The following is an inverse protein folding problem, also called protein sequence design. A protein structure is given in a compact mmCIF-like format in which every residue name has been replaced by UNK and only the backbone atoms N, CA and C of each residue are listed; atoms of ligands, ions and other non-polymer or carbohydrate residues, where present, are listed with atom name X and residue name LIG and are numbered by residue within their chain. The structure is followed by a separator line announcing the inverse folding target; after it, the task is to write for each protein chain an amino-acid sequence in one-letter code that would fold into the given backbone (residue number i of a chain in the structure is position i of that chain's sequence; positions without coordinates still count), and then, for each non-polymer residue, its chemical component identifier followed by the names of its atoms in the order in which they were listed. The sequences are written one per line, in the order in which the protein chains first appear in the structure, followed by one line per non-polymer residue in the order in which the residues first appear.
data_IF_460747652308
#
_entry.id   IF_460747652308
#
_cell.length_a   1.000
_cell.length_b   1.000
_cell.length_c   1.000
_cell.angle_alpha   90.00
_cell.angle_beta   90.00
_cell.angle_gamma   90.00
#
_symmetry.space_group_name_H-M   'P 1'
#
loop_
_entity.id
_entity.type
_entity.pdbx_description
1 polymer ?
#
# COMPACT_ATOMS: atom_id res chain seq x y z
N UNK A 1 -19.99 5.11 60.84
CA UNK A 1 -19.02 5.64 59.25
C UNK A 1 -19.63 4.91 57.85
N UNK A 2 -21.07 5.36 57.55
CA UNK A 2 -21.70 5.37 55.90
C UNK A 2 -20.32 5.01 55.04
N UNK A 3 -20.47 4.05 54.41
CA UNK A 3 -19.79 3.71 53.65
C UNK A 3 -20.27 4.61 52.10
N UNK A 4 -19.18 4.88 51.42
CA UNK A 4 -19.89 6.45 50.47
C UNK A 4 -20.20 5.51 49.31
N UNK A 5 -21.07 4.98 48.49
CA UNK A 5 -21.38 4.67 47.27
C UNK A 5 -20.75 5.24 46.32
N UNK A 6 -19.57 4.27 45.73
CA UNK A 6 -18.88 5.15 44.36
C UNK A 6 -18.59 4.18 42.94
N UNK A 7 -19.96 3.65 42.98
CA UNK A 7 -20.56 2.55 41.74
C UNK A 7 -21.15 3.42 40.78
N UNK A 8 -21.58 4.17 40.96
CA UNK A 8 -22.55 5.14 40.04
C UNK A 8 -21.99 6.23 38.85
N UNK A 9 -20.67 6.76 39.53
CA UNK A 9 -19.77 7.98 38.70
C UNK A 9 -19.18 6.79 37.97
N UNK A 10 -18.68 6.02 38.54
CA UNK A 10 -17.47 5.14 37.72
C UNK A 10 -18.21 4.16 36.31
N UNK A 11 -19.39 3.87 36.69
CA UNK A 11 -20.29 3.30 35.35
C UNK A 11 -20.76 4.22 34.31
N UNK A 12 -20.87 5.41 35.00
CA UNK A 12 -20.93 6.50 34.33
C UNK A 12 -20.05 7.01 32.93
N UNK A 13 -18.97 7.33 33.65
CA UNK A 13 -17.42 7.75 32.84
C UNK A 13 -17.23 6.53 32.09
N UNK A 14 -17.42 5.32 32.13
CA UNK A 14 -17.13 4.17 31.62
C UNK A 14 -17.97 4.49 30.08
N UNK A 15 -19.43 4.05 30.87
CA UNK A 15 -20.78 4.33 29.83
C UNK A 15 -20.34 5.70 28.65
N UNK A 16 -19.66 6.51 29.01
CA UNK A 16 -19.74 7.99 28.22
C UNK A 16 -18.57 7.73 27.61
N UNK A 17 -17.19 6.88 28.39
CA UNK A 17 -16.06 6.95 27.13
C UNK A 17 -16.54 5.45 26.07
N UNK A 18 -16.48 4.67 26.82
CA UNK A 18 -17.37 3.56 25.77
C UNK A 18 -17.66 3.48 24.64
N UNK A 19 -19.04 4.34 24.84
CA UNK A 19 -19.70 5.62 23.65
C UNK A 19 -18.76 5.53 22.55
N UNK A 20 -18.48 6.83 23.13
CA UNK A 20 -17.23 8.32 22.47
C UNK A 20 -16.50 7.63 21.55
N UNK A 21 -15.72 6.85 22.44
CA UNK A 21 -14.18 6.38 22.14
C UNK A 21 -14.44 4.81 21.31
N UNK A 22 -15.86 4.56 21.50
CA UNK A 22 -16.05 2.81 20.55
C UNK A 22 -16.92 3.84 19.48
N UNK A 23 -17.44 4.73 18.95
CA UNK A 23 -17.85 5.06 17.98
C UNK A 23 -16.85 6.00 16.89
N UNK A 24 -15.84 6.28 17.60
CA UNK A 24 -14.71 7.26 16.60
C UNK A 24 -13.75 6.32 16.32
N UNK A 25 -13.35 5.21 17.45
CA UNK A 25 -12.26 4.17 17.17
C UNK A 25 -13.42 3.17 16.48
N UNK A 26 -14.20 2.98 15.95
CA UNK A 26 -14.85 1.72 15.11
C UNK A 26 -15.31 2.43 14.02
N UNK A 27 -15.54 3.92 13.66
CA UNK A 27 -15.65 4.04 12.37
C UNK A 27 -13.91 4.12 11.85
N UNK A 28 -12.74 4.46 12.48
CA UNK A 28 -12.03 4.14 11.84
C UNK A 28 -11.48 2.73 11.48
N UNK A 29 -11.52 1.73 12.40
CA UNK A 29 -11.22 0.39 12.41
C UNK A 29 -12.42 0.06 10.89
N UNK A 30 -13.70 0.47 10.51
CA UNK A 30 -14.17 0.06 9.82
C UNK A 30 -13.86 0.46 8.51
N UNK A 31 -13.75 1.60 8.25
CA UNK A 31 -13.09 2.14 7.11
C UNK A 31 -11.39 1.37 6.95
N UNK A 32 -10.51 1.00 7.92
CA UNK A 32 -9.36 0.13 7.46
C UNK A 32 -9.87 -0.92 6.99
N UNK A 33 -10.68 -1.85 7.81
CA UNK A 33 -11.03 -3.18 8.11
C UNK A 33 -11.53 -3.26 5.87
N UNK A 34 -12.10 -2.56 5.58
CA UNK A 34 -13.10 -2.72 4.51
C UNK A 34 -11.80 -2.34 3.40
N UNK A 35 -10.46 -0.93 3.22
CA UNK A 35 -10.15 -0.53 2.98
C UNK A 35 -8.62 -2.21 2.89
N UNK A 36 -8.80 -2.38 3.81
CA UNK A 36 -8.01 -3.88 3.62
C UNK A 36 -8.11 -5.01 3.14
N UNK A 37 -9.67 -5.36 3.43
CA UNK A 37 -10.34 -6.21 1.89
C UNK A 37 -10.49 -6.18 0.68
N UNK A 38 -10.48 -4.74 0.16
CA UNK A 38 -10.30 -4.72 -0.81
C UNK A 38 -9.29 -4.68 -1.63
N UNK A 39 -7.94 -4.59 -0.75
CA UNK A 39 -6.50 -4.74 -0.94
C UNK A 39 -5.78 -6.23 -1.20
N UNK A 40 -6.56 -7.20 -0.20
CA UNK A 40 -6.51 -8.28 -0.44
C UNK A 40 -6.25 -9.10 -1.60
N UNK A 41 -7.34 -8.45 -2.22
CA UNK A 41 -7.38 -8.55 -3.97
C UNK A 41 -6.54 -8.28 -5.09
N UNK A 42 -5.69 -7.23 -4.62
CA UNK A 42 -4.74 -6.13 -5.58
C UNK A 42 -4.69 -7.25 -6.55
N UNK A 43 -3.92 -8.42 -6.50
CA UNK A 43 -3.17 -9.37 -6.95
C UNK A 43 -3.29 -9.78 -7.98
N UNK A 44 -5.00 -9.97 -7.61
CA UNK A 44 -5.69 -11.00 -8.88
C UNK A 44 -6.08 -9.72 -9.78
N UNK A 45 -6.95 -8.88 -9.14
CA UNK A 45 -7.15 -7.92 -10.14
C UNK A 45 -5.57 -7.53 -11.03
N UNK A 46 -4.90 -6.80 -10.38
CA UNK A 46 -4.03 -6.60 -11.38
C UNK A 46 -3.60 -7.50 -12.46
N UNK A 47 -3.34 -8.40 -11.85
CA UNK A 47 -2.53 -9.47 -12.77
C UNK A 47 -4.20 -10.01 -14.00
N UNK A 48 -5.01 -9.50 -13.76
CA UNK A 48 -6.25 -9.90 -14.81
C UNK A 48 -6.42 -8.02 -15.38
N UNK A 49 -5.98 -7.03 -15.31
CA UNK A 49 -6.40 -5.97 -15.55
C UNK A 49 -5.06 -5.52 -16.47
N UNK A 50 -3.70 -5.88 -15.79
CA UNK A 50 -2.32 -5.42 -16.43
C UNK A 50 -1.90 -6.93 -17.16
N UNK A 51 -2.69 -7.85 -17.37
CA UNK A 51 -1.83 -9.42 -17.91
C UNK A 51 -0.66 -9.17 -19.00
N UNK A 52 -1.20 -8.19 -20.12
CA UNK A 52 -0.14 -7.88 -20.96
C UNK A 52 1.28 -7.19 -20.18
N UNK A 53 1.17 -6.43 -19.32
CA UNK A 53 2.34 -6.19 -18.49
C UNK A 53 3.22 -7.22 -17.96
N UNK A 54 2.48 -7.67 -17.04
CA UNK A 54 2.65 -8.71 -16.18
C UNK A 54 3.28 -10.07 -16.73
N UNK A 55 2.62 -10.18 -17.77
CA UNK A 55 3.24 -11.87 -18.34
C UNK A 55 3.97 -11.83 -19.73
N UNK A 56 4.68 -12.76 -19.84
CA UNK A 56 5.05 -12.80 -21.64
C UNK A 56 5.51 -14.19 -22.10
N UNK A 57 5.11 -14.04 -23.00
CA UNK A 57 5.29 -15.70 -23.68
C UNK A 57 6.72 -16.68 -22.84
N UNK A 58 6.34 -17.82 -22.67
CA UNK A 58 7.78 -18.15 -21.97
C UNK A 58 8.95 -18.82 -23.31
N UNK A 59 9.88 -18.38 -22.86
CA UNK A 59 10.29 -18.65 -23.80
C UNK A 59 11.06 -20.22 -23.82
N UNK A 60 11.18 -20.71 -25.28
CA UNK A 60 12.02 -22.21 -25.53
C UNK A 60 12.87 -22.35 -24.32
N UNK A 61 12.79 -23.55 -24.08
CA UNK A 61 14.05 -24.62 -22.63
C UNK A 61 15.32 -23.90 -23.34
N UNK A 62 15.68 -23.63 -21.63
CA UNK A 62 17.18 -23.02 -21.47
C UNK A 62 17.48 -21.96 -21.66
N UNK A 63 16.72 -21.42 -22.94
CA UNK A 63 17.19 -19.69 -23.10
C UNK A 63 17.64 -19.03 -21.34
N UNK A 64 18.73 -18.01 -21.98
CA UNK A 64 19.22 -17.32 -20.87
C UNK A 64 18.51 -15.64 -20.93
N UNK A 65 17.94 -15.38 -19.83
CA UNK A 65 17.97 -13.78 -19.43
C UNK A 65 19.23 -12.81 -20.12
N UNK A 66 18.90 -11.90 -20.23
CA UNK A 66 19.58 -11.11 -20.77
C UNK A 66 20.34 -10.30 -19.34
N UNK A 67 21.22 -9.78 -19.67
CA UNK A 67 21.84 -9.17 -18.65
C UNK A 67 21.38 -8.11 -17.80
N UNK A 68 21.21 -8.68 -16.55
CA UNK A 68 20.44 -7.00 -15.59
C UNK A 68 20.86 -5.61 -15.51
N UNK A 69 22.17 -5.64 -16.45
CA UNK A 69 23.10 -4.24 -16.80
C UNK A 69 22.15 -3.56 -17.82
N UNK A 70 21.97 -4.31 -19.30
CA UNK A 70 21.37 -4.31 -19.71
C UNK A 70 20.18 -3.85 -20.18
N UNK A 71 19.54 -4.50 -19.04
CA UNK A 71 17.98 -4.61 -18.87
C UNK A 71 17.14 -3.09 -17.83
N UNK A 72 18.57 -2.39 -17.16
CA UNK A 72 18.04 -1.66 -16.24
C UNK A 72 18.79 -0.27 -17.23
N UNK A 73 19.52 -0.50 -17.94
CA UNK A 73 20.15 0.57 -18.89
C UNK A 73 19.02 0.62 -19.63
N UNK A 74 18.44 -0.32 -20.16
CA UNK A 74 17.14 0.52 -21.02
C UNK A 74 16.33 0.94 -20.38
N UNK A 75 15.54 0.33 -19.19
CA UNK A 75 14.70 0.66 -18.20
C UNK A 75 14.76 2.24 -17.99
N UNK A 76 16.40 2.69 -17.89
CA UNK A 76 16.00 3.77 -17.50
C UNK A 76 16.10 5.14 -18.27
N UNK A 77 16.30 4.75 -20.02
CA UNK A 77 16.18 5.18 -21.19
C UNK A 77 14.70 5.45 -20.99
N UNK A 78 13.49 4.48 -20.63
CA UNK A 78 11.88 4.59 -20.49
C UNK A 78 11.47 5.77 -19.49
N UNK A 79 12.02 5.34 -18.60
CA UNK A 79 11.81 5.91 -17.18
C UNK A 79 12.09 7.54 -17.40
N UNK A 80 12.99 7.94 -18.19
CA UNK A 80 13.66 9.08 -17.81
C UNK A 80 14.48 9.65 -16.29
N UNK A 81 14.68 8.57 -16.60
CA UNK A 81 15.14 8.51 -14.62
C UNK A 81 16.25 7.28 -14.49
N UNK A 82 16.66 7.26 -12.76
CA UNK A 82 17.59 5.99 -12.38
C UNK A 82 16.39 5.05 -11.92
N UNK A 83 15.62 3.72 -12.17
CA UNK A 83 15.30 2.67 -11.40
C UNK A 83 15.90 2.94 -9.70
N UNK A 84 14.88 2.57 -8.87
CA UNK A 84 15.26 2.39 -7.69
C UNK A 84 15.11 1.19 -7.36
N UNK A 85 14.68 0.09 -7.62
CA UNK A 85 14.12 -1.23 -7.53
C UNK A 85 13.88 -1.78 -8.61
N UNK A 86 14.31 -3.57 -8.67
CA UNK A 86 14.39 -4.38 -9.16
C UNK A 86 13.68 -5.37 -9.07
N UNK A 87 12.53 -5.83 -9.44
CA UNK A 87 11.97 -7.10 -9.32
C UNK A 87 12.12 -8.41 -10.44
N UNK A 88 13.09 -9.19 -10.10
CA UNK A 88 13.02 -10.16 -10.72
C UNK A 88 12.29 -11.01 -10.26
N UNK A 89 11.69 -11.96 -11.66
CA UNK A 89 10.69 -13.08 -11.35
C UNK A 89 11.57 -14.36 -11.80
N UNK A 90 11.08 -15.63 -11.40
CA UNK A 90 11.73 -17.02 -11.23
C UNK A 90 11.00 -17.85 -12.43
N UNK A 91 9.87 -17.22 -12.52
CA UNK A 91 8.67 -17.71 -13.20
C UNK A 91 9.05 -17.31 -14.71
N UNK A 92 9.27 -17.93 -15.64
CA UNK A 92 9.62 -17.95 -17.58
C UNK A 92 8.38 -17.24 -17.99
N UNK A 93 7.20 -16.93 -17.63
CA UNK A 93 5.89 -16.29 -18.06
C UNK A 93 5.82 -15.19 -17.36
N UNK A 94 7.06 -14.26 -16.51
CA UNK A 94 6.54 -12.90 -16.14
C UNK A 94 7.59 -12.35 -16.52
N UNK A 95 7.52 -11.13 -16.67
CA UNK A 95 8.24 -9.97 -17.31
C UNK A 95 8.90 -9.44 -16.03
N UNK A 96 10.09 -8.51 -15.89
CA UNK A 96 10.68 -8.14 -15.02
C UNK A 96 10.27 -6.53 -15.09
N UNK A 97 9.98 -6.25 -13.95
CA UNK A 97 9.66 -4.95 -13.50
C UNK A 97 10.75 -3.97 -12.77
N UNK A 98 11.16 -2.47 -13.16
CA UNK A 98 11.76 -1.93 -12.76
C UNK A 98 11.36 -0.81 -12.90
N UNK A 99 11.23 0.02 -11.24
CA UNK A 99 10.53 0.88 -11.07
C UNK A 99 11.43 2.21 -10.53
N UNK A 100 11.14 3.29 -10.48
CA UNK A 100 11.15 4.51 -10.19
C UNK A 100 10.37 5.02 -8.87
N UNK A 101 10.97 5.44 -7.68
CA UNK A 101 10.47 6.19 -6.57
C UNK A 101 11.17 7.29 -5.88
N UNK A 102 10.54 8.32 -6.44
CA UNK A 102 11.06 9.73 -5.89
C UNK A 102 10.02 10.02 -4.33
N UNK A 103 10.35 10.49 -3.07
CA UNK A 103 9.85 10.80 -2.21
C UNK A 103 9.93 12.48 -2.87
N UNK A 104 8.21 13.39 -2.41
CA UNK A 104 8.10 14.56 -2.83
C UNK A 104 8.04 15.16 -0.85
N UNK A 105 7.23 16.03 -1.22
CA UNK A 105 7.32 16.77 -0.03
C UNK A 105 6.75 16.12 1.64
N UNK A 106 7.92 15.63 2.26
CA UNK A 106 7.68 14.58 3.17
C UNK A 106 6.49 15.44 4.59
N UNK A 107 7.06 16.55 4.40
CA UNK A 107 6.14 17.59 4.93
C UNK A 107 4.57 18.45 4.83
N UNK A 108 4.07 17.45 3.49
CA UNK A 108 2.83 17.78 3.37
C UNK A 108 1.79 16.90 4.02
N UNK A 109 0.74 17.97 4.48
CA UNK A 109 -0.58 17.12 5.14
C UNK A 109 -1.00 15.95 4.61
N UNK A 110 -1.26 15.48 3.22
CA UNK A 110 -2.31 14.71 2.82
C UNK A 110 -0.96 13.67 1.91
N UNK A 111 -1.19 12.65 2.41
CA UNK A 111 0.01 11.30 2.21
C UNK A 111 0.33 11.50 0.19
N UNK A 112 -0.53 11.72 -0.75
CA UNK A 112 -0.89 11.49 -1.82
C UNK A 112 0.50 12.87 -2.50
N UNK A 113 0.40 13.69 -1.51
CA UNK A 113 1.45 14.81 -1.76
C UNK A 113 3.29 14.49 -1.29
N UNK A 114 3.58 13.74 -0.80
CA UNK A 114 4.20 13.17 -0.41
C UNK A 114 5.60 12.48 -1.28
N UNK A 115 4.95 11.91 -2.59
CA UNK A 115 4.91 10.94 -3.48
C UNK A 115 5.19 11.79 -4.51
N UNK A 116 6.79 12.34 -5.16
CA UNK A 116 6.72 12.86 -6.28
C UNK A 116 6.83 11.94 -7.79
N UNK A 117 7.32 11.17 -7.51
CA UNK A 117 7.08 10.06 -8.65
C UNK A 117 7.46 8.50 -7.82
N UNK A 118 6.16 7.94 -8.76
CA UNK A 118 6.45 6.45 -8.27
C UNK A 118 5.38 5.70 -9.66
N UNK A 119 6.50 5.02 -10.30
CA UNK A 119 6.68 4.95 -11.60
C UNK A 119 7.25 3.36 -12.12
N UNK A 120 6.79 2.63 -12.68
CA UNK A 120 7.67 0.98 -13.43
C UNK A 120 7.48 0.81 -14.94
N UNK A 121 8.49 0.10 -14.98
CA UNK A 121 8.39 -0.74 -16.75
C UNK A 121 8.67 -1.66 -16.61
N UNK A 122 7.90 -2.13 -17.41
CA UNK A 122 7.92 -3.75 -17.62
C UNK A 122 8.74 -4.06 -18.76
N UNK A 123 9.60 -5.25 -18.27
CA UNK A 123 10.55 -5.74 -19.89
C UNK A 123 10.44 -6.68 -19.75
N UNK A 124 10.44 -7.86 -21.31
CA UNK A 124 10.27 -9.11 -21.36
C UNK A 124 12.15 -9.77 -21.00
N UNK A 125 12.27 -9.79 -19.72
CA UNK A 125 14.02 -10.42 -20.04
C UNK A 125 14.92 -11.21 -20.80
N UNK A 126 14.40 -11.89 -21.96
CA UNK A 126 14.93 -12.14 -22.57
C UNK A 126 14.75 -11.89 -24.07
N UNK A 127 13.50 -11.02 -24.29
CA UNK A 127 14.00 -10.16 -25.76
C UNK A 127 14.03 -8.93 -25.07
N UNK A 128 14.55 -8.24 -24.36
CA UNK A 128 14.43 -6.76 -24.28
C UNK A 128 13.65 -5.89 -24.86
N UNK A 129 12.13 -6.52 -24.91
CA UNK A 129 11.20 -6.21 -25.00
C UNK A 129 10.57 -5.03 -24.22
N UNK A 130 10.32 -3.91 -24.58
CA UNK A 130 9.63 -2.98 -23.15
C UNK A 130 7.86 -3.00 -23.18
N UNK A 131 7.16 -4.22 -22.34
CA UNK A 131 5.94 -3.91 -22.70
C UNK A 131 4.99 -3.07 -22.23
N UNK A 132 5.48 -1.84 -21.31
CA UNK A 132 5.27 -0.65 -21.07
C UNK A 132 5.31 0.00 -19.98
N UNK A 133 4.55 1.10 -19.48
CA UNK A 133 4.91 1.71 -18.26
C UNK A 133 3.54 2.02 -17.71
N UNK A 134 3.67 1.59 -16.25
CA UNK A 134 2.78 2.10 -14.67
C UNK A 134 2.91 3.27 -14.26
N UNK A 135 2.24 4.11 -13.69
CA UNK A 135 2.28 5.05 -13.47
C UNK A 135 1.03 4.62 -11.86
N UNK A 136 2.14 4.49 -10.67
CA UNK A 136 1.00 4.19 -9.62
C UNK A 136 1.13 5.07 -9.08
N UNK A 137 1.88 6.57 -9.05
CA UNK A 137 0.91 7.87 -8.31
C UNK A 137 -0.65 8.02 -8.60
N UNK A 138 -0.89 7.30 -9.34
CA UNK A 138 -2.77 7.54 -9.88
C UNK A 138 -3.31 5.93 -9.76
N UNK A 139 -2.77 5.32 -9.34
CA UNK A 139 -3.35 3.71 -9.09
C UNK A 139 -4.24 3.59 -7.91
N UNK A 140 -5.18 3.29 -8.20
CA UNK A 140 -6.38 2.73 -7.33
C UNK A 140 -6.07 2.01 -5.76
N UNK A 141 -5.10 0.75 -5.95
CA UNK A 141 -4.71 0.23 -4.75
C UNK A 141 -3.29 1.17 -4.21
N UNK A 142 -3.12 1.74 -4.90
CA UNK A 142 -2.22 2.96 -4.27
C UNK A 142 -3.17 3.43 -3.38
N UNK A 143 -4.27 4.27 -3.92
CA UNK A 143 -5.21 4.57 -3.05
C UNK A 143 -5.45 4.42 -2.25
N UNK A 144 -6.04 3.36 -1.96
CA UNK A 144 -6.66 2.29 -1.42
C UNK A 144 -5.80 2.20 0.04
N UNK A 145 -4.49 1.51 -0.51
CA UNK A 145 -3.42 0.70 0.34
C UNK A 145 -2.84 2.33 1.89
N UNK A 146 -3.18 3.66 0.98
CA UNK A 146 -3.18 4.72 1.82
C UNK A 146 -3.80 5.29 2.39
N UNK A 147 -5.04 4.47 2.36
CA UNK A 147 -6.51 4.91 3.31
C UNK A 147 -6.25 3.92 4.39
N UNK A 148 -5.89 2.64 3.79
CA UNK A 148 -5.78 1.73 4.73
C UNK A 148 -5.00 1.99 5.88
N UNK A 149 -3.44 2.42 5.11
CA UNK A 149 -2.10 2.75 6.02
C UNK A 149 -2.33 4.11 7.08
N UNK A 150 -2.73 4.97 6.63
CA UNK A 150 -2.58 6.22 7.35
C UNK A 150 -4.18 7.38 7.02
N UNK A 151 -5.21 6.72 6.49
CA UNK A 151 -5.93 7.23 6.31
C UNK A 151 -6.18 8.52 5.44
N UNK A 152 -5.34 8.69 4.75
CA UNK A 152 -4.93 9.54 3.15
C UNK A 152 -4.07 11.15 4.15
N UNK A 153 -3.49 10.30 5.38
CA UNK A 153 -2.74 11.57 6.04
C UNK A 153 -1.68 11.42 6.06
N UNK A 154 -0.74 12.12 6.27
CA UNK A 154 0.61 12.14 5.95
C UNK A 154 1.05 10.71 7.33
N UNK A 155 2.19 10.04 7.23
CA UNK A 155 2.21 8.52 7.76
C UNK A 155 2.80 9.17 8.93
N UNK A 156 3.15 10.60 9.28
CA UNK A 156 3.89 10.86 10.76
C UNK A 156 2.49 11.34 11.92
N UNK A 157 1.47 11.56 11.15
CA UNK A 157 0.00 11.79 11.20
C UNK A 157 -1.11 10.18 11.40
N UNK A 158 -1.14 9.34 10.21
CA UNK A 158 -2.35 9.02 10.41
C UNK A 158 -1.74 7.49 10.73
N UNK A 159 -0.67 7.17 10.37
CA UNK A 159 -0.14 5.79 11.04
C UNK A 159 -0.77 5.66 12.58
N UNK A 160 -0.01 6.74 13.89
CA UNK A 160 -0.34 6.97 15.19
C UNK A 160 -2.37 6.69 15.20
N UNK A 161 -2.72 7.58 14.54
CA UNK A 161 -3.92 7.67 14.68
C UNK A 161 -4.86 5.92 13.94
N UNK A 162 -4.14 5.63 12.94
CA UNK A 162 -5.10 4.35 13.17
C UNK A 162 -4.45 3.26 14.38
N UNK A 163 -3.20 2.95 14.02
CA UNK A 163 -2.81 2.37 15.42
C UNK A 163 -3.03 2.97 17.00
N UNK A 164 -3.56 4.14 17.81
CA UNK A 164 -4.18 3.89 18.56
C UNK A 164 -6.02 3.80 18.46
N UNK A 165 -6.64 4.07 17.67
CA UNK A 165 -7.77 3.75 17.18
C UNK A 165 -7.82 2.49 17.23
N UNK A 166 -6.82 1.32 16.62
CA UNK A 166 -7.12 0.11 16.94
C UNK A 166 -7.15 -0.67 18.53
N UNK A 167 -5.67 0.11 18.89
CA UNK A 167 -5.97 -0.23 20.16
C UNK A 167 -7.06 -0.24 20.66
N UNK A 168 -7.24 0.94 20.83
CA UNK A 168 -8.53 2.10 21.73
C UNK A 168 -9.92 0.54 21.77
N UNK A 169 -10.05 0.85 19.90
CA UNK A 169 -10.81 -0.58 20.18
C UNK A 169 -11.16 -1.57 20.83
N UNK A 170 -9.98 -2.46 20.47
CA UNK A 170 -9.61 -3.45 21.37
C UNK A 170 -9.62 -3.53 22.89
N UNK A 171 -9.47 -2.92 23.54
CA UNK A 171 -9.70 -2.41 24.88
C UNK A 171 -11.54 -2.68 25.11
N UNK A 172 -12.18 -1.53 24.09
CA UNK A 172 -13.47 -1.61 23.90
C UNK A 172 -13.99 -2.58 24.22
N UNK A 173 -13.73 -3.74 23.12
CA UNK A 173 -14.14 -4.73 23.26
C UNK A 173 -14.21 -5.55 24.27
N UNK A 174 -13.53 -5.26 25.54
CA UNK A 174 -12.93 -6.42 26.72
C UNK A 174 -13.67 -5.35 27.76
N UNK A 175 -14.27 -4.21 27.71
CA UNK A 175 -14.44 -3.24 28.95
C UNK A 175 -16.33 -3.13 29.14
#
# INVERSE_FOLDING_TARGET
MKKKNKPAVFKKVNAFLHLWLGLISGLVVFIVSLTGCLFSFQQEINEYKDHQLLFVKPPAAQTKTLSITYLNQLANSKLKGNASFITAFSNPGRSWEFMVYKPGNREAFWAVNTIETYKSVFINPYTGQVLGTKDYTKDFFILVKTIHWNLLLNDKYGQPIVGYATLIFVLLMLS
#
